data_IF_480029079900
#
_entry.id   IF_480029079900
#
_cell.length_a   1.000
_cell.length_b   1.000
_cell.length_c   1.000
_cell.angle_alpha   90.00
_cell.angle_beta   90.00
_cell.angle_gamma   90.00
#
_symmetry.space_group_name_H-M   'P 1'
#
loop_
_entity.id
_entity.type
_entity.pdbx_description
1 polymer ?
#
# COMPACT_ATOMS: atom_id res chain seq x y z
N UNK A 1 18.63 38.34 25.34
CA UNK A 1 19.34 39.01 24.31
C UNK A 1 20.61 38.25 23.79
N UNK A 2 20.86 37.41 23.02
CA UNK A 2 21.45 38.49 21.99
C UNK A 2 20.51 37.12 20.51
N UNK A 3 20.17 38.04 19.68
CA UNK A 3 19.37 37.00 18.63
C UNK A 3 20.49 37.28 17.44
N UNK A 4 21.05 36.07 16.99
CA UNK A 4 21.71 36.01 15.59
C UNK A 4 20.63 35.13 15.12
N UNK A 5 19.48 35.63 14.08
CA UNK A 5 18.87 35.54 13.18
C UNK A 5 19.40 35.08 11.72
N UNK A 6 20.04 34.03 11.92
CA UNK A 6 20.87 33.51 10.72
C UNK A 6 19.02 32.78 9.99
N UNK A 7 18.48 33.63 9.21
CA UNK A 7 17.45 32.97 8.51
C UNK A 7 18.04 31.60 7.73
N UNK A 8 17.90 30.40 8.21
CA UNK A 8 17.76 29.15 7.28
C UNK A 8 16.53 29.40 6.59
N UNK A 9 17.08 29.51 5.25
CA UNK A 9 15.57 29.48 4.06
C UNK A 9 14.86 28.15 4.18
N UNK A 10 13.83 27.89 5.27
CA UNK A 10 13.18 26.63 4.77
C UNK A 10 13.22 25.88 4.15
N UNK A 11 13.72 25.19 3.00
CA UNK A 11 13.69 24.51 1.80
C UNK A 11 12.54 24.03 2.12
N UNK A 12 11.45 25.04 0.62
CA UNK A 12 10.45 24.16 0.27
C UNK A 12 10.02 22.95 0.39
N UNK A 13 9.30 22.61 1.67
CA UNK A 13 9.01 21.16 1.71
C UNK A 13 8.10 20.64 0.81
N UNK A 14 8.35 19.61 -0.31
CA UNK A 14 7.42 19.09 -1.33
C UNK A 14 7.20 17.82 -0.69
N UNK A 15 6.39 17.43 -1.75
CA UNK A 15 5.76 15.16 -1.33
C UNK A 15 6.85 14.86 -2.07
N UNK A 16 8.39 14.85 -2.06
CA UNK A 16 9.23 14.37 -2.69
C UNK A 16 9.62 12.66 -3.18
N UNK A 17 9.07 12.03 -2.14
CA UNK A 17 8.41 10.76 -2.31
C UNK A 17 8.12 10.65 -3.92
N UNK A 18 6.49 11.18 -3.30
CA UNK A 18 5.65 11.12 -4.83
C UNK A 18 6.43 11.93 -5.88
N UNK A 19 6.53 12.70 -5.61
CA UNK A 19 7.49 13.29 -6.83
C UNK A 19 8.17 12.28 -7.84
N UNK A 20 9.64 11.57 -6.91
CA UNK A 20 10.22 10.95 -7.17
C UNK A 20 9.80 9.67 -8.26
N UNK A 21 8.71 9.13 -7.66
CA UNK A 21 8.07 8.26 -7.94
C UNK A 21 7.59 8.15 -9.71
N UNK A 22 7.49 9.75 -10.22
CA UNK A 22 7.90 10.03 -10.89
C UNK A 22 8.74 10.17 -11.84
N UNK A 23 10.07 10.27 -11.60
CA UNK A 23 11.35 9.91 -12.12
C UNK A 23 11.69 8.59 -12.46
N UNK A 24 11.34 7.47 -11.18
CA UNK A 24 11.38 6.25 -11.52
C UNK A 24 10.65 6.17 -12.31
N UNK A 25 9.50 6.16 -12.45
CA UNK A 25 8.91 5.43 -13.74
C UNK A 25 9.23 6.01 -14.91
N UNK A 26 9.66 6.82 -15.37
CA UNK A 26 10.29 7.17 -16.38
C UNK A 26 11.66 6.84 -16.72
N UNK A 27 12.11 6.51 -15.66
CA UNK A 27 13.72 5.69 -15.70
C UNK A 27 13.18 4.30 -15.72
N UNK A 28 12.39 3.48 -15.33
CA UNK A 28 11.61 2.28 -16.08
C UNK A 28 11.58 1.75 -17.47
N UNK A 29 10.78 3.33 -17.40
CA UNK A 29 10.35 3.25 -19.44
C UNK A 29 11.68 3.33 -20.11
N UNK A 30 12.41 4.12 -19.75
CA UNK A 30 13.65 4.45 -20.49
C UNK A 30 14.87 3.04 -20.55
N UNK A 31 14.91 2.36 -19.33
CA UNK A 31 14.67 0.63 -19.36
C UNK A 31 14.75 -0.33 -20.11
N UNK A 32 13.57 -0.18 -20.79
CA UNK A 32 12.97 -0.76 -21.72
C UNK A 32 12.98 -0.92 -23.09
N UNK A 33 13.01 0.89 -23.15
CA UNK A 33 13.18 1.03 -24.66
C UNK A 33 14.69 1.04 -25.13
N UNK A 34 15.63 0.70 -24.37
CA UNK A 34 17.16 0.93 -25.07
C UNK A 34 17.16 -0.02 -26.15
N UNK A 35 17.96 0.50 -27.16
CA UNK A 35 19.40 -0.53 -28.00
C UNK A 35 20.17 -0.98 -27.87
N UNK A 36 21.27 -2.18 -28.08
CA UNK A 36 22.04 -3.33 -27.10
C UNK A 36 23.74 -1.86 -27.48
N UNK A 37 23.42 -1.05 -28.14
CA UNK A 37 24.69 -0.28 -28.62
C UNK A 37 25.43 0.82 -28.33
N UNK A 38 26.29 0.23 -27.13
CA UNK A 38 27.73 1.25 -26.73
C UNK A 38 27.62 1.00 -25.42
N UNK A 39 29.00 1.32 -24.56
CA UNK A 39 29.62 1.30 -23.21
C UNK A 39 28.81 2.32 -22.64
N UNK A 40 28.40 3.41 -23.27
CA UNK A 40 27.87 4.70 -22.49
C UNK A 40 26.40 4.24 -22.08
N UNK A 41 26.04 3.58 -23.17
CA UNK A 41 24.00 3.59 -23.21
C UNK A 41 24.00 2.44 -22.36
N UNK A 42 25.16 1.23 -22.21
CA UNK A 42 24.91 -0.09 -20.83
C UNK A 42 25.36 1.16 -19.57
N UNK A 43 26.12 1.26 -19.45
CA UNK A 43 25.93 2.47 -17.92
C UNK A 43 24.76 3.10 -17.03
N UNK A 44 24.24 3.76 -18.26
CA UNK A 44 23.22 4.16 -18.26
C UNK A 44 21.87 3.97 -17.70
N UNK A 45 21.99 1.85 -18.01
CA UNK A 45 21.37 1.10 -17.55
C UNK A 45 21.58 0.89 -15.95
N UNK A 46 22.57 1.12 -15.62
CA UNK A 46 23.48 1.03 -14.23
C UNK A 46 22.43 1.77 -13.61
N UNK A 47 21.84 2.78 -13.94
CA UNK A 47 21.24 4.30 -12.95
C UNK A 47 20.15 3.93 -13.22
N UNK A 48 19.61 3.55 -14.32
CA UNK A 48 17.96 3.42 -14.51
C UNK A 48 17.30 2.13 -13.64
N UNK A 49 18.29 1.69 -13.12
CA UNK A 49 18.07 0.27 -12.20
C UNK A 49 17.55 0.97 -10.63
N UNK A 50 17.74 2.40 -10.80
CA UNK A 50 17.30 2.91 -9.30
C UNK A 50 15.71 2.70 -8.78
N UNK A 51 15.37 2.47 -9.87
CA UNK A 51 13.34 2.58 -10.00
C UNK A 51 13.25 1.38 -8.95
N UNK A 52 13.46 0.42 -9.22
CA UNK A 52 12.71 -0.89 -8.28
C UNK A 52 12.77 -0.60 -6.82
N UNK A 53 14.37 -0.47 -6.16
CA UNK A 53 14.89 -0.26 -4.96
C UNK A 53 14.01 0.89 -4.63
N UNK A 54 14.01 1.57 -5.05
CA UNK A 54 12.92 3.06 -4.52
C UNK A 54 11.82 2.79 -4.25
N UNK A 55 10.88 1.80 -5.20
CA UNK A 55 9.57 1.80 -4.73
C UNK A 55 9.26 0.83 -3.92
N UNK A 56 10.75 -0.45 -3.34
CA UNK A 56 10.28 -1.05 -2.51
C UNK A 56 11.12 -0.67 -1.11
N UNK A 57 11.83 0.46 -0.72
CA UNK A 57 12.39 1.13 0.44
C UNK A 57 10.95 1.84 0.61
N UNK A 58 9.95 2.88 -0.34
CA UNK A 58 9.02 3.23 -0.18
C UNK A 58 7.72 2.59 0.36
N UNK A 59 7.83 1.34 -0.19
CA UNK A 59 6.85 0.27 0.61
C UNK A 59 7.09 0.15 2.06
N UNK A 60 8.56 -0.09 2.10
CA UNK A 60 8.85 -0.76 3.77
C UNK A 60 8.64 0.01 4.60
N UNK A 61 9.44 1.69 4.03
CA UNK A 61 9.01 2.75 4.86
C UNK A 61 7.22 3.59 5.23
N UNK A 62 6.45 2.93 4.62
CA UNK A 62 4.59 3.08 4.66
C UNK A 62 4.29 1.72 5.55
N UNK A 63 5.06 0.58 5.42
CA UNK A 63 4.28 -0.46 6.03
C UNK A 63 5.40 -0.31 7.30
N UNK A 64 6.53 0.23 8.01
CA UNK A 64 7.19 0.39 9.14
C UNK A 64 6.07 1.56 10.03
N UNK A 65 5.66 2.60 9.34
CA UNK A 65 5.11 3.56 10.12
C UNK A 65 4.01 3.20 10.53
N UNK A 66 3.24 2.20 9.77
CA UNK A 66 2.13 1.58 10.39
C UNK A 66 2.20 0.31 11.21
N UNK A 67 4.03 0.31 11.81
CA UNK A 67 4.28 -0.82 12.44
C UNK A 67 3.71 -2.08 12.02
N UNK A 68 4.02 -2.65 10.54
CA UNK A 68 3.85 -3.25 10.15
C UNK A 68 1.83 -4.04 10.18
N UNK A 69 1.23 -3.55 10.79
CA UNK A 69 -0.37 -3.63 10.82
C UNK A 69 -0.98 -3.96 10.07
N UNK A 70 -0.37 -3.16 8.51
CA UNK A 70 -1.02 -3.32 7.62
C UNK A 70 -0.26 -4.27 6.26
N UNK A 71 0.76 -5.06 6.59
CA UNK A 71 1.19 -6.42 5.99
C UNK A 71 0.35 -6.97 5.31
N UNK A 72 -0.72 -7.81 6.01
CA UNK A 72 -1.72 -8.13 5.37
C UNK A 72 -2.52 -7.49 4.15
N UNK A 73 -3.00 -6.55 4.55
CA UNK A 73 -3.69 -5.52 3.22
C UNK A 73 -2.81 -5.22 1.86
N UNK A 74 -1.59 -4.97 2.68
CA UNK A 74 -0.08 -4.71 1.60
C UNK A 74 -0.19 -6.00 0.37
N UNK A 75 -0.09 -6.87 0.90
CA UNK A 75 0.26 -8.61 -0.05
C UNK A 75 -1.13 -8.68 -0.59
N UNK A 76 -2.46 -8.38 -0.21
CA UNK A 76 -3.77 -8.69 -0.84
C UNK A 76 -3.80 -7.71 -1.94
N UNK A 77 -3.66 -6.31 -1.75
CA UNK A 77 -3.35 -5.29 -2.67
C UNK A 77 -2.51 -5.62 -3.75
N UNK A 78 -1.11 -6.02 -3.48
CA UNK A 78 -0.51 -6.28 -4.47
C UNK A 78 -0.33 -7.59 -5.07
N UNK A 79 -0.81 -8.57 -4.76
CA UNK A 79 -1.18 -10.13 -5.11
C UNK A 79 -2.52 -9.56 -6.07
N UNK A 80 -3.74 -8.70 -5.50
CA UNK A 80 -4.62 -8.06 -6.66
C UNK A 80 -4.16 -7.70 -7.79
N UNK A 81 -2.80 -6.70 -7.53
CA UNK A 81 -2.58 -5.73 -9.06
C UNK A 81 -1.72 -6.79 -9.89
N UNK A 82 -1.15 -7.67 -8.88
CA UNK A 82 -0.55 -8.80 -9.95
C UNK A 82 -0.86 -9.59 -10.59
N UNK A 83 -2.39 -10.43 -10.41
CA UNK A 83 -3.16 -11.28 -10.40
C UNK A 83 -3.89 -10.22 -12.34
N UNK A 84 -4.42 -9.01 -12.10
CA UNK A 84 -5.20 -8.02 -12.75
C UNK A 84 -3.62 -8.11 -14.07
N UNK A 85 -2.29 -8.05 -13.56
CA UNK A 85 -1.06 -7.41 -14.70
C UNK A 85 -1.08 -9.19 -15.19
N UNK A 86 -1.15 -10.26 -14.75
CA UNK A 86 -0.99 -11.58 -15.22
C UNK A 86 -1.86 -11.75 -16.40
N UNK A 87 -3.80 -11.06 -16.16
CA UNK A 87 -4.49 -11.28 -17.28
C UNK A 87 -4.46 -10.41 -17.84
N UNK A 88 -3.83 -9.25 -17.70
CA UNK A 88 -3.48 -8.25 -18.80
C UNK A 88 -2.36 -8.37 -20.11
N UNK A 89 -1.35 -9.10 -19.41
CA UNK A 89 -0.36 -9.67 -20.19
C UNK A 89 -0.56 -11.50 -20.85
N UNK A 90 -1.21 -11.84 -20.04
CA UNK A 90 -2.05 -13.25 -21.07
C UNK A 90 -2.22 -13.05 -22.76
N UNK A 91 -2.85 -12.36 -23.51
CA UNK A 91 -2.10 -12.24 -24.98
C UNK A 91 -1.56 -12.16 -25.13
N UNK A 92 -0.08 -11.30 -24.97
CA UNK A 92 0.80 -10.84 -25.16
C UNK A 92 1.59 -11.70 -25.29
N UNK A 93 1.61 -12.87 -24.00
CA UNK A 93 2.34 -14.13 -23.69
C UNK A 93 2.12 -15.11 -24.66
N UNK A 94 0.41 -15.38 -25.06
CA UNK A 94 0.29 -16.19 -26.03
C UNK A 94 1.04 -15.18 -27.31
N UNK A 95 0.74 -14.73 -27.44
CA UNK A 95 1.65 -14.15 -29.07
C UNK A 95 3.00 -14.58 -29.15
N UNK A 96 3.62 -13.98 -27.97
CA UNK A 96 5.01 -14.06 -27.96
C UNK A 96 5.58 -15.44 -27.91
N UNK A 97 4.54 -16.40 -27.63
CA UNK A 97 4.46 -18.26 -27.64
C UNK A 97 5.10 -18.54 -26.38
N UNK A 98 5.22 -17.56 -25.26
CA UNK A 98 5.51 -17.77 -23.79
C UNK A 98 4.92 -18.46 -23.38
N UNK A 99 3.76 -19.38 -23.60
CA UNK A 99 2.70 -20.26 -22.59
C UNK A 99 3.52 -21.58 -22.87
N UNK A 100 4.74 -21.87 -21.64
CA UNK A 100 5.60 -23.26 -22.01
C UNK A 100 4.79 -23.42 -20.94
N UNK A 101 5.35 -24.72 -20.27
CA UNK A 101 4.60 -26.15 -19.69
C UNK A 101 5.58 -24.90 -18.07
N UNK A 102 6.17 -24.55 -18.15
CA UNK A 102 7.29 -23.45 -17.21
C UNK A 102 6.70 -22.35 -16.77
N UNK A 103 5.57 -21.66 -17.53
CA UNK A 103 4.65 -20.55 -17.36
C UNK A 103 3.93 -20.28 -15.75
N UNK A 104 3.94 -21.99 -15.10
CA UNK A 104 2.98 -21.23 -13.74
C UNK A 104 4.01 -21.28 -12.90
N UNK A 105 5.48 -21.29 -13.19
CA UNK A 105 6.39 -21.55 -11.82
C UNK A 105 7.18 -20.31 -12.14
N UNK A 106 7.08 -19.54 -13.12
CA UNK A 106 7.33 -18.08 -13.84
C UNK A 106 6.45 -17.01 -13.09
N UNK A 107 5.19 -17.49 -13.58
CA UNK A 107 4.24 -16.52 -12.69
C UNK A 107 4.51 -16.47 -11.32
N UNK A 108 4.44 -17.63 -10.26
CA UNK A 108 4.84 -17.80 -8.92
C UNK A 108 5.91 -17.27 -8.61
N UNK A 109 7.48 -17.34 -9.11
CA UNK A 109 8.73 -16.91 -8.81
C UNK A 109 9.27 -15.33 -9.78
N UNK A 110 9.11 -15.02 -10.79
CA UNK A 110 9.95 -14.58 -11.51
C UNK A 110 8.98 -13.69 -12.40
N UNK A 111 7.79 -13.24 -12.60
CA UNK A 111 6.65 -12.95 -12.98
C UNK A 111 6.04 -13.65 -14.54
N UNK A 112 4.91 -13.34 -14.96
CA UNK A 112 4.20 -13.43 -15.78
C UNK A 112 4.70 -12.70 -17.32
N UNK A 113 5.59 -11.53 -17.03
CA UNK A 113 6.03 -10.74 -18.04
C UNK A 113 7.45 -9.85 -17.26
N UNK A 114 8.40 -9.79 -18.38
CA UNK A 114 9.56 -9.50 -17.63
C UNK A 114 9.78 -7.94 -16.66
N UNK A 115 8.67 -6.88 -17.18
CA UNK A 115 8.29 -6.36 -16.35
C UNK A 115 7.60 -6.36 -15.49
N UNK A 116 6.98 -7.36 -14.59
CA UNK A 116 5.87 -7.87 -13.27
C UNK A 116 6.76 -8.40 -12.48
N UNK A 117 7.81 -8.82 -12.71
CA UNK A 117 8.75 -9.67 -11.46
C UNK A 117 8.61 -9.10 -10.23
N UNK A 118 8.59 -7.43 -10.25
CA UNK A 118 8.46 -6.96 -8.90
C UNK A 118 7.81 -7.36 -8.06
N UNK A 119 6.35 -7.59 -8.81
CA UNK A 119 5.26 -7.75 -7.61
C UNK A 119 5.05 -9.31 -6.95
N UNK A 120 5.57 -10.03 -7.92
CA UNK A 120 5.67 -11.94 -7.11
C UNK A 120 7.02 -11.56 -6.26
N UNK A 121 7.84 -10.58 -6.77
CA UNK A 121 8.87 -10.66 -5.22
C UNK A 121 8.44 -10.17 -4.32
N UNK A 122 7.87 -9.01 -4.33
CA UNK A 122 7.35 -8.40 -3.05
C UNK A 122 6.39 -9.20 -2.10
N UNK A 123 5.42 -10.30 -3.04
CA UNK A 123 4.60 -11.39 -2.29
C UNK A 123 5.64 -11.85 -1.57
N UNK A 124 6.67 -12.67 -2.09
CA UNK A 124 7.55 -13.66 -0.99
C UNK A 124 8.48 -12.64 -0.15
N UNK A 125 9.02 -11.52 -0.59
CA UNK A 125 9.82 -10.68 0.36
C UNK A 125 9.67 -10.07 1.18
N UNK A 126 7.87 -9.62 1.77
CA UNK A 126 7.54 -8.71 2.33
C UNK A 126 7.37 -9.76 3.77
N UNK A 127 6.87 -11.19 3.96
CA UNK A 127 6.98 -12.00 4.70
C UNK A 127 8.53 -12.01 5.65
N UNK A 128 9.62 -12.02 4.94
CA UNK A 128 10.60 -12.31 5.16
C UNK A 128 11.00 -10.92 6.10
N UNK A 129 10.79 -9.87 5.51
CA UNK A 129 11.10 -8.61 5.92
C UNK A 129 10.37 -8.38 6.99
N UNK A 130 9.02 -8.20 7.42
CA UNK A 130 8.04 -8.35 8.47
C UNK A 130 8.46 -9.25 9.54
N UNK A 131 8.81 -10.46 9.06
CA UNK A 131 9.62 -11.39 10.10
C UNK A 131 10.93 -10.45 10.80
N UNK A 132 11.47 -10.30 9.93
CA UNK A 132 13.14 -9.87 10.09
C UNK A 132 12.71 -8.62 10.67
N UNK A 133 11.87 -7.69 10.86
CA UNK A 133 11.39 -6.50 11.40
C UNK A 133 11.11 -6.87 12.80
N UNK A 134 10.54 -7.97 13.25
CA UNK A 134 11.07 -8.35 14.87
C UNK A 134 11.93 -8.12 15.39
N UNK A 135 13.35 -8.23 15.06
CA UNK A 135 14.40 -7.89 15.56
C UNK A 135 15.05 -6.67 15.36
N UNK A 136 15.72 -6.15 16.30
CA UNK A 136 16.57 -4.84 16.54
C UNK A 136 17.01 -4.84 15.15
N UNK A 137 16.86 -3.77 14.24
CA UNK A 137 17.82 -2.93 12.95
C UNK A 137 19.05 -3.71 12.82
N UNK A 138 19.54 -3.38 13.96
CA UNK A 138 21.07 -3.83 13.97
C UNK A 138 21.55 -5.50 13.81
N UNK A 139 20.64 -6.11 13.97
CA UNK A 139 20.51 -7.77 13.58
C UNK A 139 19.77 -7.83 11.99
N UNK A 140 18.69 -6.95 11.60
CA UNK A 140 17.86 -7.07 10.65
C UNK A 140 18.28 -6.85 9.48
N UNK A 141 18.93 -5.97 9.59
CA UNK A 141 19.72 -5.14 8.23
C UNK A 141 21.05 -6.47 7.79
N UNK A 142 21.91 -6.83 9.05
CA UNK A 142 22.83 -7.33 8.39
C UNK A 142 22.32 -9.06 8.20
N UNK A 143 21.25 -9.26 8.66
CA UNK A 143 20.77 -10.55 7.80
C UNK A 143 20.40 -10.42 7.02
N UNK A 144 19.34 -9.44 6.41
CA UNK A 144 19.11 -9.44 4.84
C UNK A 144 20.12 -8.84 4.31
N UNK A 145 21.23 -8.13 4.59
CA UNK A 145 22.42 -8.29 3.47
C UNK A 145 23.48 -9.41 3.36
N UNK A 146 23.24 -10.32 4.03
CA UNK A 146 23.80 -11.41 3.54
C UNK A 146 22.88 -12.07 2.91
N UNK A 147 21.77 -12.10 2.84
CA UNK A 147 20.82 -12.65 2.00
C UNK A 147 21.61 -12.27 0.41
N UNK A 148 21.19 -10.46 0.47
CA UNK A 148 21.51 -9.79 -0.99
C UNK A 148 22.95 -10.04 -1.18
N UNK A 149 24.12 -10.15 -0.44
CA UNK A 149 25.17 -11.24 -0.80
C UNK A 149 25.14 -12.08 -1.15
N UNK A 150 24.64 -13.34 -1.41
CA UNK A 150 24.24 -14.51 -1.39
C UNK A 150 23.47 -14.23 -2.99
N UNK A 151 22.06 -13.27 -3.51
CA UNK A 151 22.18 -13.00 -4.45
C UNK A 151 23.28 -12.54 -5.57
N UNK A 152 23.61 -11.42 -4.86
CA UNK A 152 24.81 -11.18 -5.52
C UNK A 152 25.70 -12.07 -6.36
N UNK A 153 26.07 -13.16 -5.51
CA UNK A 153 26.77 -14.32 -6.16
C UNK A 153 26.46 -15.06 -7.21
N UNK A 154 24.57 -15.16 -7.37
CA UNK A 154 24.24 -15.33 -8.55
C UNK A 154 23.70 -14.94 -9.59
N UNK A 155 24.55 -13.22 -9.64
CA UNK A 155 23.94 -12.62 -10.82
C UNK A 155 25.12 -12.23 -11.02
N UNK A 156 25.58 -10.49 -10.60
CA UNK A 156 27.24 -10.22 -11.34
C UNK A 156 28.47 -10.43 -10.64
N UNK A 157 28.09 -11.45 -9.67
CA UNK A 157 29.89 -12.17 -9.16
C UNK A 157 29.71 -13.38 -9.93
N UNK A 158 28.74 -14.10 -10.38
CA UNK A 158 28.34 -15.24 -10.69
C UNK A 158 29.71 -16.30 -10.87
N UNK A 159 30.37 -15.63 -12.39
CA UNK A 159 31.68 -16.01 -13.33
C UNK A 159 32.39 -16.47 -12.08
N UNK A 160 32.77 -15.50 -10.49
CA UNK A 160 33.46 -16.09 -9.29
C UNK A 160 33.04 -17.19 -8.74
N UNK A 161 31.95 -17.39 -8.38
CA UNK A 161 31.18 -18.65 -7.79
C UNK A 161 30.94 -19.78 -8.70
N UNK A 162 31.06 -19.38 -9.45
CA UNK A 162 30.58 -20.80 -10.57
C UNK A 162 32.13 -21.51 -10.59
N UNK A 163 33.13 -21.36 -10.32
CA UNK A 163 34.41 -21.58 -10.36
C UNK A 163 34.86 -22.60 -8.99
N UNK A 164 33.93 -22.33 -7.86
CA UNK A 164 33.36 -23.43 -6.95
C UNK A 164 32.43 -24.29 -6.98
N UNK A 165 32.79 -25.81 -7.17
CA UNK A 165 31.90 -26.52 -7.29
C UNK A 165 30.87 -26.76 -6.80
N UNK A 166 30.84 -26.38 -5.24
CA UNK A 166 29.86 -26.70 -3.88
C UNK A 166 28.71 -25.25 -4.33
N UNK A 167 29.06 -24.47 -4.43
CA UNK A 167 28.61 -22.81 -5.12
C UNK A 167 27.44 -22.82 -5.99
N UNK A 168 28.76 -23.92 -7.04
CA UNK A 168 27.84 -24.12 -8.46
C UNK A 168 26.62 -24.67 -8.25
N UNK A 169 26.77 -26.00 -7.71
CA UNK A 169 25.80 -26.61 -7.28
C UNK A 169 24.48 -26.15 -6.61
N UNK A 170 24.89 -25.21 -5.47
CA UNK A 170 23.61 -24.75 -5.03
C UNK A 170 23.25 -23.57 -5.96
N UNK A 171 23.84 -22.31 -6.42
CA UNK A 171 23.31 -21.70 -7.10
C UNK A 171 22.26 -22.61 -8.61
N UNK A 172 22.80 -23.38 -9.52
CA UNK A 172 21.93 -24.37 -10.22
C UNK A 172 20.97 -25.08 -9.45
N UNK A 173 20.63 -25.63 -7.94
CA UNK A 173 19.66 -25.55 -7.43
C UNK A 173 18.19 -24.14 -6.98
N UNK A 174 19.21 -23.12 -7.11
CA UNK A 174 18.30 -22.11 -7.01
C UNK A 174 17.77 -21.71 -8.34
N UNK A 175 18.53 -21.62 -9.57
CA UNK A 175 18.33 -21.70 -11.18
C UNK A 175 17.13 -22.72 -11.66
N UNK A 176 16.69 -23.71 -10.72
CA UNK A 176 15.41 -24.49 -11.23
C UNK A 176 14.06 -23.98 -10.71
N UNK A 177 14.05 -23.13 -9.75
CA UNK A 177 13.16 -22.49 -9.08
C UNK A 177 12.85 -20.92 -9.68
N UNK A 178 13.66 -20.21 -9.42
CA UNK A 178 14.27 -19.10 -10.39
C UNK A 178 14.91 -18.88 -11.22
N UNK A 179 14.34 -17.95 -12.41
CA UNK A 179 14.97 -17.72 -13.46
C UNK A 179 16.36 -16.47 -13.34
N UNK A 180 16.25 -15.92 -12.01
CA UNK A 180 17.51 -14.50 -11.48
C UNK A 180 17.28 -14.92 -9.92
N UNK A 181 18.45 -14.37 -9.44
CA UNK A 181 18.72 -14.54 -7.99
C UNK A 181 18.20 -12.89 -7.13
N UNK A 182 17.89 -11.92 -8.25
CA UNK A 182 17.67 -11.03 -8.48
C UNK A 182 15.54 -10.94 -8.24
N UNK A 183 15.03 -11.43 -6.88
CA UNK A 183 13.86 -11.86 -6.84
C UNK A 183 13.41 -11.88 -4.87
N UNK A 184 12.75 -11.77 -4.84
CA UNK A 184 11.60 -11.54 -3.69
C UNK A 184 12.98 -12.34 -2.06
N UNK A 185 13.74 -13.20 -2.39
CA UNK A 185 13.91 -13.84 -1.19
C UNK A 185 15.36 -12.94 -1.21
N UNK A 186 16.36 -12.97 -2.02
CA UNK A 186 17.67 -12.22 -1.72
C UNK A 186 17.76 -10.80 -1.93
N UNK A 187 16.98 -10.05 -3.08
CA UNK A 187 16.65 -9.25 -3.46
C UNK A 187 15.79 -7.58 -2.14
N UNK A 188 14.76 -8.33 -2.38
CA UNK A 188 13.51 -7.67 -1.46
C UNK A 188 13.81 -7.46 0.03
N UNK A 189 13.92 -8.15 1.00
CA UNK A 189 13.86 -7.87 2.01
C UNK A 189 15.37 -6.81 2.64
N UNK A 190 16.46 -7.12 2.03
CA UNK A 190 17.32 -5.81 2.07
C UNK A 190 16.82 -4.63 2.11
N UNK A 191 15.89 -4.19 0.60
CA UNK A 191 15.39 -2.98 0.55
C UNK A 191 14.09 -2.63 1.27
N UNK A 192 13.57 -3.31 1.68
CA UNK A 192 12.02 -2.91 2.34
C UNK A 192 12.63 -2.83 3.76
N UNK A 193 13.23 -3.58 4.39
CA UNK A 193 14.29 -2.87 5.64
C UNK A 193 14.95 -1.59 5.89
N UNK A 194 15.97 -1.83 4.34
CA UNK A 194 16.85 0.06 4.83
C UNK A 194 15.58 1.07 4.22
N UNK A 195 14.49 0.94 3.57
CA UNK A 195 13.21 2.09 3.45
C UNK A 195 12.68 1.92 4.95
N UNK A 196 12.56 0.95 5.64
CA UNK A 196 11.75 0.95 7.29
C UNK A 196 12.78 1.45 7.85
N UNK A 197 14.08 1.55 8.03
CA UNK A 197 14.96 2.15 8.56
C UNK A 197 14.87 3.48 8.35
N UNK A 198 14.56 4.44 7.73
CA UNK A 198 14.03 5.43 7.54
C UNK A 198 15.33 6.70 7.74
N UNK A 199 16.29 6.19 7.40
CA UNK A 199 17.57 6.48 8.16
C UNK A 199 18.03 8.12 7.42
N UNK A 200 18.17 9.57 7.91
CA UNK A 200 18.07 10.70 7.52
C UNK A 200 19.62 11.02 8.23
N UNK A 201 20.01 11.06 7.42
CA UNK A 201 21.39 12.27 7.49
C UNK A 201 21.44 13.91 7.06
N UNK A 202 22.54 14.41 7.39
CA UNK A 202 22.45 15.85 7.31
C UNK A 202 22.70 15.45 5.93
N UNK A 203 22.18 16.71 5.28
CA UNK A 203 22.20 17.07 3.33
C UNK A 203 23.33 17.03 3.17
N UNK A 204 24.12 17.26 3.68
CA UNK A 204 25.87 17.44 2.73
C UNK A 204 26.45 15.69 3.22
N UNK A 205 26.40 15.28 4.23
CA UNK A 205 26.33 13.86 4.09
C UNK A 205 25.86 13.08 3.27
N UNK A 206 24.42 13.37 2.97
CA UNK A 206 23.84 12.17 1.89
C UNK A 206 23.90 12.79 0.40
N UNK A 207 24.30 13.73 0.28
CA UNK A 207 25.11 14.63 -1.48
C UNK A 207 26.12 13.78 -1.33
N UNK A 208 27.54 14.00 -0.19
CA UNK A 208 28.75 13.36 -0.58
C UNK A 208 28.87 11.65 -0.88
N UNK A 209 27.99 11.06 0.28
CA UNK A 209 27.76 9.76 0.13
C UNK A 209 26.99 9.08 -1.14
N UNK A 210 26.06 10.28 -1.31
CA UNK A 210 25.18 9.36 -3.12
C UNK A 210 26.85 9.52 -3.76
N UNK A 211 27.06 10.78 -4.26
CA UNK A 211 28.21 10.91 -5.48
C UNK A 211 29.45 10.18 -4.94
N UNK A 212 29.48 9.34 -3.43
CA UNK A 212 30.80 8.43 -3.65
C UNK A 212 30.18 7.29 -3.86
N UNK A 213 29.18 7.02 -3.49
CA UNK A 213 28.59 5.47 -4.05
C UNK A 213 28.62 5.39 -5.28
N UNK A 214 27.86 6.58 -6.14
CA UNK A 214 27.81 6.53 -7.50
C UNK A 214 29.02 6.41 -8.17
N UNK A 215 30.25 6.57 -7.89
CA UNK A 215 31.52 6.97 -8.09
C UNK A 215 31.67 5.15 -7.91
N UNK A 216 31.61 4.82 -6.73
CA UNK A 216 31.97 3.38 -6.79
C UNK A 216 31.20 1.88 -7.57
N UNK A 217 29.90 2.43 -7.53
CA UNK A 217 28.97 1.77 -8.12
C UNK A 217 28.98 1.67 -9.71
N UNK A 218 29.53 2.61 -10.07
CA UNK A 218 30.25 3.27 -11.91
C UNK A 218 31.58 2.33 -12.01
N UNK A 219 32.51 2.48 -11.01
CA UNK A 219 33.48 1.98 -11.41
C UNK A 219 33.58 0.13 -11.23
N UNK A 220 32.74 -0.38 -10.18
CA UNK A 220 32.17 -1.72 -10.04
C UNK A 220 31.49 -2.35 -11.37
N UNK A 221 30.81 -0.84 -11.83
CA UNK A 221 30.21 -2.22 -12.82
C UNK A 221 30.91 -2.17 -13.84
N UNK A 222 31.63 -0.98 -14.62
CA UNK A 222 32.35 -1.19 -15.33
C UNK A 222 33.50 -2.23 -15.52
N UNK A 223 33.78 -2.05 -14.00
CA UNK A 223 35.19 -3.37 -14.32
C UNK A 223 34.47 -5.58 -14.37
N UNK A 224 33.22 -4.95 -13.52
CA UNK A 224 32.29 -6.48 -13.93
C UNK A 224 31.96 -6.87 -15.38
N UNK A 225 31.54 -5.55 -16.23
CA UNK A 225 31.77 -5.21 -17.42
C UNK A 225 32.72 -6.07 -18.10
N UNK A 226 33.70 -5.24 -18.21
CA UNK A 226 34.78 -5.24 -18.92
C UNK A 226 35.73 -7.18 -19.05
N UNK A 227 35.16 -7.63 -17.45
CA UNK A 227 35.44 -9.03 -17.27
C UNK A 227 35.14 -9.80 -17.18
N UNK A 228 33.42 -9.57 -17.65
CA UNK A 228 33.06 -10.51 -18.50
C UNK A 228 32.19 -11.62 -17.62
N UNK A 229 32.48 -11.93 -16.60
CA UNK A 229 32.15 -12.55 -15.54
C UNK A 229 30.31 -12.57 -14.97
N UNK A 230 29.72 -11.45 -15.46
CA UNK A 230 28.22 -11.43 -14.72
C UNK A 230 27.50 -12.64 -15.58
N UNK A 231 26.81 -13.24 -15.03
CA UNK A 231 25.50 -13.77 -15.47
C UNK A 231 24.07 -13.04 -16.00
N UNK A 232 24.63 -11.83 -15.06
CA UNK A 232 23.14 -10.89 -15.04
C UNK A 232 23.66 -9.57 -14.80
N UNK A 233 23.60 -8.34 -14.92
CA UNK A 233 23.73 -6.72 -14.82
C UNK A 233 23.09 -6.46 -13.27
N UNK A 234 22.51 -7.24 -12.86
CA UNK A 234 21.25 -6.90 -11.95
C UNK A 234 21.26 -6.51 -10.29
N UNK A 235 22.56 -6.62 -9.53
CA UNK A 235 22.70 -6.31 -8.67
C UNK A 235 24.41 -5.82 -8.41
N UNK A 236 24.39 -4.98 -7.26
CA UNK A 236 25.52 -4.57 -7.42
C UNK A 236 25.91 -4.44 -5.90
N UNK A 237 27.36 -4.98 -5.16
CA UNK A 237 27.97 -4.18 -3.99
C UNK A 237 27.35 -3.06 -3.39
N UNK A 238 27.96 -1.86 -4.18
CA UNK A 238 27.73 -0.67 -3.83
C UNK A 238 26.20 -0.03 -4.15
N UNK A 239 25.10 -0.96 -4.61
CA UNK A 239 24.00 -0.34 -4.94
C UNK A 239 23.49 -0.44 -3.48
N UNK A 240 23.47 -0.98 -2.70
CA UNK A 240 22.23 -0.11 -1.39
C UNK A 240 22.66 0.92 -0.82
N UNK A 241 24.01 1.17 -1.16
CA UNK A 241 24.88 2.47 -0.34
C UNK A 241 24.30 3.46 -1.13
N UNK A 242 24.40 3.55 -2.52
CA UNK A 242 23.50 4.76 -3.29
C UNK A 242 22.51 4.77 -2.83
N UNK A 243 21.54 3.56 -2.57
CA UNK A 243 20.09 3.89 -2.21
C UNK A 243 19.96 4.25 -1.40
N UNK A 244 20.54 4.17 -0.06
CA UNK A 244 20.44 4.71 1.53
C UNK A 244 20.47 6.07 1.20
N UNK A 245 21.89 6.75 0.59
CA UNK A 245 22.10 7.91 0.53
C UNK A 245 20.98 9.00 -0.16
N UNK A 246 20.30 8.15 -1.50
CA UNK A 246 19.23 8.71 -2.16
C UNK A 246 18.06 8.76 -1.25
N UNK A 247 17.93 8.08 -0.63
CA UNK A 247 16.56 7.75 0.16
C UNK A 247 16.62 8.65 0.93
N UNK A 248 17.53 9.08 2.24
CA UNK A 248 17.98 10.01 2.64
C UNK A 248 17.60 11.05 2.50
N UNK A 249 18.18 11.71 1.75
CA UNK A 249 18.04 12.91 0.70
C UNK A 249 16.32 13.18 0.30
N UNK A 250 15.66 12.22 -0.21
CA UNK A 250 13.99 12.21 -0.49
C UNK A 250 13.73 12.76 0.66
N UNK A 251 13.61 11.27 1.79
CA UNK A 251 13.19 11.92 3.41
C UNK A 251 13.29 13.31 3.75
N UNK A 252 14.58 13.66 3.55
CA UNK A 252 14.51 15.02 4.28
C UNK A 252 13.82 16.23 3.86
N UNK A 253 13.89 16.23 2.37
CA UNK A 253 12.90 17.19 1.37
C UNK A 253 11.48 16.39 1.62
N UNK A 254 11.14 15.44 2.26
CA UNK A 254 9.32 14.75 1.97
C UNK A 254 8.76 15.27 3.24
N UNK A 255 7.43 16.09 2.68
CA UNK A 255 6.38 16.38 3.68
C UNK A 255 5.36 16.49 2.51
N UNK A 256 3.84 16.08 3.37
CA UNK A 256 2.77 15.73 2.67
C UNK A 256 2.73 14.14 1.69
N UNK A 257 1.37 14.29 0.81
CA UNK A 257 1.46 13.45 -0.05
C UNK A 257 0.71 13.73 -1.26
N UNK A 258 1.09 13.18 -2.30
CA UNK A 258 0.39 13.38 -3.63
C UNK A 258 -0.28 12.13 -4.06
N UNK A 259 -1.17 12.11 -3.72
CA UNK A 259 -1.88 10.18 -4.26
C UNK A 259 -2.26 10.59 -5.50
N UNK A 260 -2.27 11.28 -6.64
CA UNK A 260 -2.34 11.31 -8.20
C UNK A 260 -1.08 10.92 -8.91
N UNK A 261 -0.42 11.60 -8.39
CA UNK A 261 1.21 11.07 -9.03
C UNK A 261 1.21 9.62 -8.71
N UNK A 262 1.22 9.26 -7.27
CA UNK A 262 0.87 7.68 -7.03
C UNK A 262 0.74 6.38 -7.79
N UNK A 263 -0.94 6.95 -7.90
CA UNK A 263 -1.57 5.84 -9.28
C UNK A 263 -1.19 6.43 -10.66
N UNK A 264 -0.86 7.74 -11.06
CA UNK A 264 -0.63 7.40 -12.56
C UNK A 264 0.52 7.13 -12.54
N UNK A 265 2.02 7.08 -11.58
CA UNK A 265 3.23 6.04 -11.27
C UNK A 265 2.93 4.90 -11.52
N UNK A 266 1.61 4.71 -11.07
CA UNK A 266 1.44 2.81 -10.83
C UNK A 266 0.62 2.53 -12.26
N UNK A 267 0.38 3.36 -12.82
CA UNK A 267 -0.46 2.55 -14.01
C UNK A 267 0.69 2.89 -14.98
N UNK A 268 1.52 3.84 -15.46
CA UNK A 268 2.36 3.91 -16.44
C UNK A 268 3.14 3.41 -16.04
N UNK A 269 3.34 2.55 -15.21
CA UNK A 269 4.58 1.15 -14.54
C UNK A 269 4.05 -0.31 -15.32
N UNK A 270 2.68 -0.25 -15.36
CA UNK A 270 1.88 -1.22 -15.70
C UNK A 270 2.00 -1.34 -17.17
N UNK A 271 1.11 -0.46 -17.68
CA UNK A 271 1.29 0.14 -19.27
C UNK A 271 1.67 0.36 -20.18
N UNK A 272 3.04 0.62 -19.69
CA UNK A 272 4.40 0.89 -20.38
C UNK A 272 4.82 -0.22 -21.79
N UNK A 273 4.74 -1.12 -21.77
CA UNK A 273 5.16 -2.15 -22.22
C UNK A 273 4.09 -2.57 -23.34
N UNK A 274 2.47 -2.69 -23.01
CA UNK A 274 1.66 -2.09 -23.84
C UNK A 274 1.74 -1.44 -25.00
N UNK A 275 2.27 -0.11 -24.66
CA UNK A 275 2.43 1.01 -25.25
C UNK A 275 3.60 0.93 -25.80
N UNK A 276 5.07 0.17 -25.66
CA UNK A 276 5.77 -0.11 -26.66
C UNK A 276 5.47 -0.83 -27.92
N UNK A 277 4.64 -2.04 -27.61
CA UNK A 277 3.91 -2.90 -28.50
C UNK A 277 3.71 -2.39 -29.67
N UNK A 278 2.57 -1.11 -28.93
CA UNK A 278 1.63 -0.59 -29.34
C UNK A 278 2.59 -0.04 -30.68
N UNK A 279 3.40 1.05 -30.18
CA UNK A 279 4.58 1.24 -31.30
C UNK A 279 5.12 0.96 -32.23
N UNK A 280 5.52 -0.04 -31.87
CA UNK A 280 6.40 -0.84 -32.50
C UNK A 280 5.49 -1.58 -33.40
N UNK A 281 4.25 -1.77 -32.88
CA UNK A 281 3.05 -2.33 -33.84
C UNK A 281 2.97 -1.29 -35.27
N UNK A 282 2.61 -0.06 -34.53
CA UNK A 282 2.16 1.14 -35.50
C UNK A 282 3.05 1.37 -36.73
N UNK A 283 4.78 1.55 -36.06
CA UNK A 283 5.52 1.76 -37.06
C UNK A 283 6.08 0.76 -38.15
N UNK A 284 5.61 -0.37 -37.89
CA UNK A 284 5.51 -1.55 -38.90
C UNK A 284 4.50 -1.13 -39.65
N UNK A 285 3.26 -0.95 -39.33
CA UNK A 285 2.07 -0.83 -40.26
C UNK A 285 2.54 0.37 -41.41
N UNK A 286 3.03 1.51 -40.69
CA UNK A 286 3.03 2.63 -41.60
C UNK A 286 4.79 2.61 -42.23
N UNK A 287 5.54 1.53 -42.28
CA UNK A 287 6.65 1.29 -42.93
C UNK A 287 7.67 2.07 -42.21
N UNK A 288 7.69 3.01 -41.16
CA UNK A 288 8.64 3.48 -40.50
C UNK A 288 9.68 3.07 -39.47
N UNK A 289 9.86 2.00 -39.63
CA UNK A 289 10.33 1.01 -38.16
C UNK A 289 11.98 1.74 -38.13
N UNK A 290 12.55 2.23 -39.06
CA UNK A 290 13.91 2.86 -39.03
C UNK A 290 14.05 3.92 -38.08
N UNK A 291 13.16 4.95 -38.74
CA UNK A 291 12.88 5.97 -37.74
C UNK A 291 12.04 6.43 -36.18
N UNK A 292 11.22 5.07 -36.29
CA UNK A 292 10.36 5.26 -35.06
C UNK A 292 10.89 4.27 -34.04
N UNK A 293 11.25 2.92 -34.61
CA UNK A 293 11.86 1.83 -34.02
C UNK A 293 13.63 1.89 -33.20
N UNK A 294 14.18 1.98 -34.76
CA UNK A 294 15.47 1.89 -34.30
C UNK A 294 16.12 3.22 -33.56
N UNK A 295 15.22 4.35 -33.97
CA UNK A 295 15.89 5.23 -32.78
C UNK A 295 15.65 4.90 -31.45
N UNK A 296 16.22 4.80 -30.75
CA UNK A 296 16.27 4.86 -29.36
C UNK A 296 15.46 5.52 -28.39
N UNK A 297 16.15 6.98 -28.51
CA UNK A 297 15.51 8.33 -28.36
C UNK A 297 14.07 8.42 -28.50
N UNK A 298 13.54 8.63 -29.79
CA UNK A 298 12.40 8.60 -30.78
C UNK A 298 11.79 7.26 -29.89
N UNK A 299 11.99 6.24 -29.92
CA UNK A 299 11.25 5.38 -29.55
C UNK A 299 11.15 5.48 -27.74
N UNK A 300 11.83 6.16 -27.28
CA UNK A 300 11.74 6.08 -25.88
C UNK A 300 10.64 7.34 -25.57
N UNK A 301 10.83 8.56 -26.31
CA UNK A 301 9.70 9.52 -26.41
C UNK A 301 8.45 9.23 -26.36
N UNK A 302 8.17 8.19 -27.95
CA UNK A 302 7.07 7.82 -28.12
C UNK A 302 6.39 7.18 -27.36
N UNK A 303 6.75 6.13 -26.55
CA UNK A 303 6.60 5.10 -25.64
C UNK A 303 6.55 6.12 -24.31
N UNK A 304 6.93 7.09 -23.88
CA UNK A 304 6.76 7.62 -22.94
C UNK A 304 5.40 8.46 -22.64
N UNK A 305 5.29 9.41 -24.07
CA UNK A 305 4.34 10.19 -24.56
C UNK A 305 3.29 9.55 -24.38
N UNK A 306 3.03 8.06 -24.91
CA UNK A 306 1.81 7.04 -25.13
C UNK A 306 1.35 6.66 -23.90
N UNK A 307 2.35 6.07 -23.04
CA UNK A 307 2.16 5.64 -21.32
C UNK A 307 1.42 6.73 -20.53
N UNK A 308 2.11 7.71 -20.66
CA UNK A 308 1.30 9.32 -19.86
C UNK A 308 -0.30 9.49 -20.21
N UNK A 309 -0.13 9.33 -21.67
CA UNK A 309 -1.38 10.07 -22.29
C UNK A 309 -2.67 8.90 -21.68
N UNK A 310 -2.15 7.37 -22.25
CA UNK A 310 -2.99 6.57 -22.14
C UNK A 310 -3.00 6.40 -20.73
N UNK A 311 -2.54 6.53 -19.40
CA UNK A 311 -2.67 6.60 -18.08
C UNK A 311 -3.31 7.62 -17.70
N UNK A 312 -3.67 8.62 -18.21
CA UNK A 312 -4.32 10.07 -17.70
C UNK A 312 -5.67 9.36 -18.16
N UNK A 313 -5.94 8.61 -19.29
CA UNK A 313 -7.43 8.36 -20.07
C UNK A 313 -7.89 7.77 -19.15
N UNK A 314 -7.04 6.98 -18.83
CA UNK A 314 -7.76 5.88 -18.32
C UNK A 314 -7.75 5.91 -16.40
N UNK A 315 -7.29 7.07 -16.13
CA UNK A 315 -7.69 7.32 -14.85
C UNK A 315 -8.89 8.57 -14.79
N UNK A 316 -8.87 8.98 -16.07
CA UNK A 316 -10.47 9.72 -16.19
C UNK A 316 -11.75 9.35 -15.85
N UNK A 317 -11.15 7.35 -16.66
CA UNK A 317 -12.83 6.65 -16.81
C UNK A 317 -13.12 6.09 -14.95
N UNK A 318 -12.07 6.29 -14.20
CA UNK A 318 -12.37 6.07 -12.88
C UNK A 318 -13.01 7.01 -12.05
N UNK A 319 -14.34 6.61 -11.41
CA UNK A 319 -15.26 7.45 -10.86
C UNK A 319 -15.21 8.82 -9.89
N UNK A 320 -15.25 9.64 -10.40
CA UNK A 320 -14.87 10.78 -9.29
C UNK A 320 -14.88 10.35 -8.34
N UNK A 321 -13.44 10.49 -7.52
CA UNK A 321 -13.61 10.31 -5.46
C UNK A 321 -14.39 11.82 -5.62
N UNK A 322 -15.56 11.31 -4.47
CA UNK A 322 -15.94 12.59 -3.53
C UNK A 322 -15.10 13.50 -3.05
N UNK A 323 -15.15 14.77 -3.58
CA UNK A 323 -14.16 16.25 -3.15
C UNK A 323 -14.37 16.33 -1.58
N UNK A 324 -13.15 16.45 -1.02
CA UNK A 324 -12.94 16.69 0.21
C UNK A 324 -12.81 17.89 0.73
N UNK A 325 -13.65 19.10 0.97
CA UNK A 325 -14.57 20.51 1.13
C UNK A 325 -14.02 20.60 2.59
N UNK A 326 -13.96 20.37 3.29
CA UNK A 326 -13.03 20.97 4.36
C UNK A 326 -11.53 20.58 5.42
N UNK A 327 -11.37 21.60 6.01
CA UNK A 327 -9.92 21.85 6.69
C UNK A 327 -9.51 20.36 7.39
N UNK A 328 -10.51 19.40 8.07
CA UNK A 328 -10.21 18.14 8.57
C UNK A 328 -11.71 17.37 8.43
N UNK A 329 -11.42 15.91 8.40
CA UNK A 329 -12.54 14.92 7.87
C UNK A 329 -12.11 14.05 8.61
N UNK A 330 -13.40 13.35 9.21
CA UNK A 330 -13.23 11.67 9.32
C UNK A 330 -13.56 10.79 8.08
N UNK A 331 -12.82 10.22 7.93
CA UNK A 331 -12.76 9.16 6.86
C UNK A 331 -13.57 7.28 7.85
N UNK A 332 -14.79 6.79 6.95
CA UNK A 332 -15.48 5.87 7.70
C UNK A 332 -15.49 5.08 7.07
N UNK A 333 -14.65 3.81 7.53
CA UNK A 333 -14.65 2.52 6.18
C UNK A 333 -15.99 1.74 7.05
N UNK A 334 -16.53 1.55 5.45
CA UNK A 334 -17.98 1.04 5.76
C UNK A 334 -17.44 -0.85 6.11
N UNK A 335 -16.76 -1.20 5.36
CA UNK A 335 -16.08 -2.83 5.47
C UNK A 335 -16.01 -2.74 6.54
N UNK A 336 -15.37 -1.91 7.07
CA UNK A 336 -15.03 -2.49 8.82
C UNK A 336 -16.38 -1.76 9.87
N UNK A 337 -17.22 -1.48 9.41
CA UNK A 337 -18.13 -1.69 10.19
C UNK A 337 -18.61 -2.49 9.79
N UNK A 338 -19.22 -3.06 8.85
CA UNK A 338 -19.62 -4.22 8.28
C UNK A 338 -18.75 -5.48 9.17
N UNK A 339 -17.79 -5.62 9.19
CA UNK A 339 -17.11 -6.49 9.82
C UNK A 339 -17.20 -6.64 11.41
N UNK A 340 -17.23 -5.62 11.97
CA UNK A 340 -17.60 -5.23 13.43
C UNK A 340 -18.41 -5.58 13.80
N UNK A 341 -19.71 -5.47 12.50
CA UNK A 341 -21.01 -6.53 13.05
C UNK A 341 -21.11 -7.59 12.83
N UNK A 342 -20.48 -7.98 11.87
CA UNK A 342 -20.68 -9.86 11.57
C UNK A 342 -19.75 -10.27 12.81
N UNK A 343 -18.67 -9.92 13.55
CA UNK A 343 -18.10 -10.57 13.97
C UNK A 343 -18.78 -10.65 15.65
N UNK A 344 -19.59 -9.50 16.15
CA UNK A 344 -20.98 -9.31 17.30
C UNK A 344 -21.74 -10.27 16.73
N UNK A 345 -22.22 -10.84 15.74
CA UNK A 345 -23.44 -11.58 15.19
C UNK A 345 -23.29 -12.84 15.76
N UNK A 346 -21.68 -13.37 15.15
CA UNK A 346 -20.70 -14.42 15.14
C UNK A 346 -21.13 -14.96 16.92
N UNK A 347 -21.05 -14.00 17.50
CA UNK A 347 -20.86 -14.44 19.13
C UNK A 347 -21.83 -14.72 20.06
N UNK A 348 -23.57 -14.18 19.16
CA UNK A 348 -24.68 -14.11 19.90
C UNK A 348 -25.31 -15.62 20.11
N UNK A 349 -25.48 -15.81 21.29
CA UNK A 349 -26.61 -16.72 21.31
C UNK A 349 -27.91 -16.96 20.44
N UNK A 350 -28.65 -18.08 20.09
CA UNK A 350 -29.81 -17.97 19.18
C UNK A 350 -30.79 -17.48 20.11
N UNK A 351 -31.03 -16.50 19.10
CA UNK A 351 -32.39 -15.74 19.34
C UNK A 351 -32.16 -14.47 20.15
N UNK A 352 -30.64 -14.16 19.95
CA UNK A 352 -30.64 -12.90 20.55
C UNK A 352 -30.04 -11.76 19.55
N UNK A 353 -30.72 -10.68 19.13
CA UNK A 353 -30.35 -9.54 18.24
C UNK A 353 -29.29 -8.58 18.81
N UNK A 354 -28.85 -7.74 18.14
CA UNK A 354 -28.20 -6.75 18.25
C UNK A 354 -28.58 -5.32 18.34
N UNK A 355 -28.86 -4.33 19.47
CA UNK A 355 -29.21 -3.17 19.25
C UNK A 355 -28.21 -2.16 19.87
N UNK A 356 -27.45 -1.33 18.25
CA UNK A 356 -26.30 -0.61 18.68
C UNK A 356 -26.56 0.50 18.96
N UNK A 357 -25.99 1.11 19.93
CA UNK A 357 -25.50 2.31 20.59
C UNK A 357 -25.46 3.48 19.58
N UNK A 358 -26.10 4.46 19.16
CA UNK A 358 -25.60 5.32 18.30
C UNK A 358 -25.72 6.58 18.99
N UNK A 359 -26.10 6.90 20.33
CA UNK A 359 -25.34 7.96 20.79
C UNK A 359 -24.80 9.38 20.61
N UNK A 360 -24.44 10.28 21.11
CA UNK A 360 -23.71 10.91 20.49
C UNK A 360 -23.36 10.98 19.25
N UNK A 361 -23.85 11.16 18.58
CA UNK A 361 -23.87 10.99 17.00
C UNK A 361 -23.06 10.09 16.57
N UNK A 362 -23.35 8.50 16.97
CA UNK A 362 -22.33 7.87 16.64
C UNK A 362 -21.08 7.92 16.95
N UNK A 363 -20.73 7.99 18.85
CA UNK A 363 -19.09 8.46 18.84
C UNK A 363 -19.00 9.50 17.92
N UNK A 364 -19.21 10.16 17.92
CA UNK A 364 -18.51 11.16 16.49
C UNK A 364 -18.35 10.87 14.91
N UNK A 365 -18.82 9.56 14.90
CA UNK A 365 -18.66 9.54 13.57
C UNK A 365 -20.30 9.48 12.31
N UNK A 366 -21.34 10.22 13.09
CA UNK A 366 -21.85 10.21 12.36
C UNK A 366 -23.55 9.62 12.36
N UNK A 367 -24.55 9.81 13.64
CA UNK A 367 -25.68 8.93 13.55
C UNK A 367 -26.36 8.61 12.61
N UNK A 368 -26.82 9.46 11.61
CA UNK A 368 -28.54 9.22 10.85
C UNK A 368 -27.16 8.06 9.41
N UNK A 369 -25.70 8.18 9.54
CA UNK A 369 -24.82 7.87 8.52
C UNK A 369 -24.60 6.05 8.61
N UNK A 370 -24.59 6.23 9.96
CA UNK A 370 -23.87 4.67 10.80
C UNK A 370 -25.43 3.69 10.60
N UNK A 371 -26.48 5.03 10.95
CA UNK A 371 -27.75 3.65 11.46
C UNK A 371 -28.31 3.24 10.01
N UNK A 372 -27.88 4.32 8.84
CA UNK A 372 -28.58 3.80 7.65
C UNK A 372 -27.61 2.40 7.49
N UNK A 373 -26.48 2.74 7.59
CA UNK A 373 -25.69 1.40 6.83
C UNK A 373 -26.09 0.31 7.92
N UNK A 374 -26.36 0.49 9.16
CA UNK A 374 -26.64 -0.96 9.84
C UNK A 374 -28.25 -1.25 9.81
N UNK A 375 -29.11 -0.47 9.15
CA UNK A 375 -30.09 -0.91 8.87
C UNK A 375 -30.01 -1.62 7.58
N UNK A 376 -29.44 -0.92 6.60
CA UNK A 376 -29.20 -1.92 4.86
C UNK A 376 -28.46 -3.36 5.86
N UNK A 377 -27.77 -3.94 6.43
CA UNK A 377 -27.03 -4.87 7.07
C UNK A 377 -28.07 -5.75 7.92
N UNK A 378 -29.55 -5.39 7.95
CA UNK A 378 -30.96 -5.55 8.67
C UNK A 378 -30.54 -5.45 10.33
N UNK A 379 -30.68 -4.91 11.26
CA UNK A 379 -30.04 -4.45 12.10
C UNK A 379 -31.41 -3.47 11.98
N UNK A 380 -32.24 -4.00 13.17
CA UNK A 380 -33.81 -2.82 13.26
C UNK A 380 -34.01 -2.56 14.53
N UNK A 381 -32.95 -2.40 15.74
CA UNK A 381 -33.22 -1.78 17.24
C UNK A 381 -31.87 -0.82 17.24
N UNK A 382 -32.09 -0.18 18.03
CA UNK A 382 -30.95 1.29 18.15
C UNK A 382 -31.21 1.83 19.20
N UNK A 383 -30.19 2.12 20.34
CA UNK A 383 -29.82 3.02 21.54
C UNK A 383 -29.25 4.06 21.18
N UNK A 384 -30.71 5.30 21.92
CA UNK A 384 -29.47 6.84 21.47
C UNK A 384 -29.77 7.32 23.18
N UNK A 385 -28.86 8.17 23.33
CA UNK A 385 -29.25 8.77 24.78
C UNK A 385 -30.33 9.35 25.27
N UNK A 386 -30.87 10.19 23.99
CA UNK A 386 -31.88 11.43 24.09
C UNK A 386 -32.78 11.83 23.19
N UNK A 387 -34.12 11.71 23.23
CA UNK A 387 -35.41 12.05 22.49
C UNK A 387 -35.07 12.97 21.32
N UNK A 388 -34.10 14.01 21.26
CA UNK A 388 -33.77 14.86 20.17
C UNK A 388 -32.76 14.05 19.19
N UNK A 389 -31.81 12.94 20.07
CA UNK A 389 -31.11 12.16 18.85
C UNK A 389 -31.84 11.48 17.90
N UNK A 390 -32.83 10.31 19.04
CA UNK A 390 -33.81 9.95 18.46
C UNK A 390 -35.02 10.35 17.37
N UNK A 391 -35.29 11.50 17.60
CA UNK A 391 -36.14 12.13 16.98
C UNK A 391 -35.11 12.45 15.20
N UNK A 392 -33.48 12.91 15.15
CA UNK A 392 -32.84 13.01 14.30
C UNK A 392 -32.57 11.81 13.55
N UNK A 393 -32.86 9.98 14.27
CA UNK A 393 -32.73 8.89 13.45
C UNK A 393 -33.96 8.88 12.59
N UNK A 394 -34.94 9.76 13.25
CA UNK A 394 -36.14 9.34 12.73
C UNK A 394 -36.63 10.21 11.27
N UNK A 395 -35.94 11.39 11.58
CA UNK A 395 -36.06 12.70 10.23
C UNK A 395 -35.15 11.89 8.89
N UNK A 396 -34.13 11.10 9.43
CA UNK A 396 -33.03 10.41 8.82
C UNK A 396 -33.60 9.26 8.14
N UNK A 397 -34.59 8.76 8.01
CA UNK A 397 -35.80 7.83 7.49
C UNK A 397 -35.11 6.35 8.58
N UNK A 398 -34.56 6.22 9.79
CA UNK A 398 -33.95 5.19 10.17
C UNK A 398 -35.54 4.30 10.43
N UNK A 399 -35.38 3.19 9.96
CA UNK A 399 -37.05 1.95 10.74
C UNK A 399 -36.38 1.32 11.88
N UNK A 400 -36.78 0.59 12.35
CA UNK A 400 -37.02 -0.22 13.19
C UNK A 400 -37.40 0.18 14.97
N UNK A 401 -36.96 -0.20 15.85
CA UNK A 401 -37.18 0.28 17.43
C UNK A 401 -36.12 1.01 17.42
N UNK A 402 -36.45 2.18 18.48
CA UNK A 402 -34.73 3.24 19.08
C UNK A 402 -35.42 3.65 19.99
N UNK A 403 -35.01 2.68 21.06
CA UNK A 403 -34.38 2.64 22.69
C UNK A 403 -33.76 4.49 22.80
N UNK A 404 -34.42 5.22 24.02
CA UNK A 404 -34.07 6.45 24.55
C UNK A 404 -33.18 5.53 26.19
N UNK A 405 -32.09 5.62 26.08
CA UNK A 405 -31.15 5.39 27.52
C UNK A 405 -31.58 6.08 28.63
N UNK A 406 -31.39 7.45 28.23
CA UNK A 406 -31.59 8.39 29.03
C UNK A 406 -33.33 8.98 29.88
N UNK A 407 -32.78 9.42 30.66
CA UNK A 407 -34.38 10.26 31.48
C UNK A 407 -34.23 11.69 30.13
N UNK A 408 -36.33 11.48 29.92
CA UNK A 408 -37.19 12.41 29.19
C UNK A 408 -37.53 13.12 30.18
N UNK A 409 -37.58 14.25 30.48
CA UNK A 409 -38.29 15.26 30.73
C UNK A 409 -40.17 15.18 30.42
N UNK A 410 -40.86 15.55 31.34
CA UNK A 410 -42.39 15.30 30.74
C UNK A 410 -43.22 15.83 29.94
N UNK A 411 -42.97 17.29 29.55
CA UNK A 411 -43.01 18.18 28.43
C UNK A 411 -41.90 17.78 27.08
N UNK A 412 -41.18 16.87 26.78
CA UNK A 412 -40.77 16.17 25.84
C UNK A 412 -41.40 14.52 25.82
N UNK A 413 -42.34 14.36 26.29
CA UNK A 413 -43.31 13.19 25.85
C UNK A 413 -43.95 12.99 24.91
N UNK A 414 -44.13 14.18 23.91
CA UNK A 414 -45.51 14.04 22.90
C UNK A 414 -43.74 14.24 21.87
N UNK A 415 -42.59 14.42 21.89
CA UNK A 415 -42.00 13.81 21.08
C UNK A 415 -41.19 12.68 20.87
N UNK A 416 -41.96 12.04 22.28
CA UNK A 416 -41.58 10.65 21.76
C UNK A 416 -42.84 9.62 21.25
N UNK A 417 -43.65 9.63 21.49
CA UNK A 417 -45.29 9.61 20.88
C UNK A 417 -44.69 10.20 18.99
N UNK A 418 -44.96 11.71 19.19
CA UNK A 418 -44.53 12.08 17.61
C UNK A 418 -43.32 11.40 16.79
N UNK A 419 -42.02 10.95 17.33
CA UNK A 419 -41.09 10.07 16.52
C UNK A 419 -41.25 8.02 16.98
N UNK A 420 -41.68 7.48 17.67
CA UNK A 420 -42.09 6.79 17.75
C UNK A 420 -40.82 5.51 18.68
N UNK A 421 -40.57 6.81 19.39
CA UNK A 421 -39.24 6.14 20.39
C UNK A 421 -39.69 5.38 21.68
N UNK A 422 -39.11 4.15 21.70
CA UNK A 422 -39.09 3.63 23.54
C UNK A 422 -38.38 4.07 24.41
N UNK A 423 -38.87 4.35 25.30
CA UNK A 423 -38.06 4.97 26.55
C UNK A 423 -37.87 4.30 27.90
N UNK A 424 -36.73 4.09 27.84
CA UNK A 424 -36.12 4.03 29.90
C UNK A 424 -37.04 4.49 30.82
N UNK A 425 -37.37 3.44 31.51
CA UNK A 425 -38.19 3.98 32.63
C UNK A 425 -37.89 3.26 33.75
N UNK A 426 -37.10 4.17 34.84
CA UNK A 426 -36.28 3.57 36.10
C UNK A 426 -37.55 3.53 37.32
N UNK A 427 -38.55 4.48 37.67
CA UNK A 427 -39.44 3.95 38.32
C UNK A 427 -40.78 4.38 38.03
N UNK A 428 -41.61 3.29 38.51
CA UNK A 428 -43.04 3.09 38.05
C UNK A 428 -44.00 4.35 38.79
N UNK A 429 -43.31 5.35 39.74
CA UNK A 429 -44.02 6.47 40.24
C UNK A 429 -44.03 7.94 39.12
N UNK A 430 -43.44 7.82 38.08
CA UNK A 430 -43.61 8.67 37.17
C UNK A 430 -45.70 8.81 36.93
N UNK A 431 -46.09 9.83 36.93
CA UNK A 431 -47.48 9.95 37.30
C UNK A 431 -48.06 9.67 36.27
N UNK A 432 -48.61 8.19 36.44
CA UNK A 432 -50.22 7.87 35.49
C UNK A 432 -50.77 8.66 34.71
N UNK A 433 -51.35 9.79 35.26
CA UNK A 433 -52.16 10.99 35.20
C UNK A 433 -51.74 11.64 33.46
N UNK A 434 -50.82 11.69 32.71
CA UNK A 434 -50.22 12.43 31.85
C UNK A 434 -49.97 11.79 30.83
N UNK A 435 -49.80 10.66 30.85
CA UNK A 435 -49.21 9.84 29.49
C UNK A 435 -50.74 8.63 29.65
N UNK A 436 -51.49 8.83 28.22
CA UNK A 436 -52.39 7.64 27.47
C UNK A 436 -51.66 7.00 27.53
N UNK A 437 -50.39 6.12 28.08
CA UNK A 437 -49.65 4.56 27.69
C UNK A 437 -50.64 3.77 26.72
N UNK A 438 -50.75 3.99 25.14
CA UNK A 438 -51.49 2.94 24.70
C UNK A 438 -50.96 1.58 25.26
N UNK A 439 -51.45 0.33 25.34
CA UNK A 439 -51.18 -1.08 26.45
C UNK A 439 -50.02 -1.01 25.34
N UNK A 440 -48.49 -1.65 25.61
CA UNK A 440 -47.84 -2.29 24.94
C UNK A 440 -47.57 -3.23 25.08
N UNK A 441 -47.44 -4.18 23.84
CA UNK A 441 -47.56 -5.93 23.57
C UNK A 441 -46.34 -6.01 23.28
N UNK A 442 -45.02 -5.33 24.15
CA UNK A 442 -43.84 -6.07 24.59
C UNK A 442 -43.69 -4.98 25.67
N UNK A 443 -43.23 -5.60 26.87
CA UNK A 443 -42.40 -4.94 27.98
C UNK A 443 -41.18 -5.88 28.44
N UNK A 444 -40.10 -5.73 28.31
CA UNK A 444 -38.99 -5.87 28.16
C UNK A 444 -38.40 -5.57 29.78
N UNK A 445 -37.99 -6.52 30.62
CA UNK A 445 -37.45 -6.31 31.94
C UNK A 445 -35.90 -6.24 32.03
N UNK A 446 -35.11 -5.54 31.88
CA UNK A 446 -33.68 -5.15 31.77
C UNK A 446 -33.14 -6.11 33.40
N UNK A 447 -32.99 -7.22 33.36
CA UNK A 447 -32.23 -8.53 34.37
C UNK A 447 -31.15 -8.16 34.48
N UNK A 448 -30.79 -6.82 35.60
CA UNK A 448 -29.32 -6.91 35.94
C UNK A 448 -28.73 -8.46 36.34
N UNK A 449 -27.75 -8.86 35.56
CA UNK A 449 -26.84 -9.91 36.38
C UNK A 449 -25.84 -9.15 37.22
N UNK A 450 -26.28 -9.30 38.37
CA UNK A 450 -25.34 -8.60 39.35
C UNK A 450 -23.82 -9.89 39.18
N UNK A 451 -22.88 -9.52 38.47
CA UNK A 451 -21.74 -10.04 38.73
C UNK A 451 -21.47 -9.06 39.81
N UNK A 452 -21.38 -9.70 40.84
CA UNK A 452 -20.44 -9.50 41.55
C UNK A 452 -19.05 -9.53 41.57
N UNK A 453 -18.26 -8.73 40.82
CA UNK A 453 -16.91 -9.00 41.02
C UNK A 453 -15.83 -9.10 41.91
N UNK A 454 -15.05 -9.80 42.41
CA UNK A 454 -14.43 -10.31 43.50
C UNK A 454 -13.41 -9.22 43.64
N UNK A 455 -13.71 -7.65 44.07
CA UNK A 455 -12.42 -7.11 44.51
C UNK A 455 -11.42 -7.43 45.64
N UNK A 456 -10.40 -8.00 44.87
CA UNK A 456 -9.43 -8.40 45.80
C UNK A 456 -8.75 -7.10 46.02
N UNK A 457 -8.43 -7.23 47.69
CA UNK A 457 -7.91 -5.95 47.73
C UNK A 457 -6.29 -5.81 47.78
N UNK A 458 -5.85 -4.55 46.98
CA UNK A 458 -4.55 -4.30 46.67
C UNK A 458 -4.08 -3.74 48.23
N UNK A 459 -3.76 -4.49 48.75
CA UNK A 459 -2.64 -3.75 50.09
C UNK A 459 -1.65 -2.86 49.57
N UNK A 460 -1.94 -1.63 50.09
CA UNK A 460 -0.73 -1.19 49.71
C UNK A 460 0.43 -0.63 50.12
#
# INVERSE_FOLDING_TARGET
>A
MTITNASRLSAKKFPALDDFRLIAVILVVANHTRSADGEFLWLLTVLRRVSVPFFIMVSGYFLARGSWRSTGKFLTRTAMLYGVGVLLYLPLNYYAGQLSPDFIRRVIFDGSFYHLWYLPALLLGTPIAYYLSCFRPQAAIPIAGALYLIGLGGESYYGLVSNIPVLSAFYNGIFQVFDYTRNGLFYVPLFLLLGAAGIVFSRRTSVIGFLCSLAALVVEALLLHRSGIQRHDSMYFFFPFLMVFLFSLLLEANQGERRSLRQLSTVVYLIHPWCLVLVRGAAKIVGLTGLLVENTIVLFILVLVSSFLLSQMLLLLQPPRPVQTGRAWIELDRAALRHNIQQLQSILPEGCALMPAVKANAYGHGAVLVAKELNRLGIMAFCVATVTEGAELRRGGIKGEILVLGYTHPEQFPMLRRYRLTQSMTDMTAPRERVQIAPCSRTYSMTTMSKTYPTKPVQL
#
